data_IF_358774419725
#
_entry.id   IF_358774419725
#
_cell.length_a   1.000
_cell.length_b   1.000
_cell.length_c   1.000
_cell.angle_alpha   90.00
_cell.angle_beta   90.00
_cell.angle_gamma   90.00
#
_symmetry.space_group_name_H-M   'P 1'
#
loop_
_entity.id
_entity.type
_entity.pdbx_description
1 polymer ?
#
# COMPACT_ATOMS: atom_id res chain seq x y z
N UNK A 1 -18.92 -22.72 -41.08
CA UNK A 1 -17.30 -22.93 -40.72
C UNK A 1 -17.23 -22.03 -39.39
N UNK A 2 -17.39 -22.94 -38.02
CA UNK A 2 -17.51 -22.41 -36.64
C UNK A 2 -15.66 -22.49 -36.67
N UNK A 3 -15.02 -21.06 -35.96
CA UNK A 3 -14.34 -21.14 -35.36
C UNK A 3 -13.82 -21.26 -33.52
N UNK A 4 -14.29 -22.62 -32.79
CA UNK A 4 -14.45 -23.06 -31.71
C UNK A 4 -12.94 -22.21 -31.51
N UNK A 5 -13.23 -20.90 -30.59
CA UNK A 5 -12.10 -20.58 -29.29
C UNK A 5 -11.87 -21.47 -28.30
N UNK A 6 -10.84 -21.97 -28.61
CA UNK A 6 -10.54 -23.46 -27.19
C UNK A 6 -10.66 -22.09 -25.39
N UNK A 7 -10.39 -20.70 -25.91
CA UNK A 7 -10.61 -20.10 -24.45
C UNK A 7 -11.70 -19.97 -24.21
N UNK A 8 -13.05 -19.87 -24.53
CA UNK A 8 -13.83 -19.55 -24.14
C UNK A 8 -14.62 -21.09 -23.31
N UNK A 9 -14.26 -22.24 -24.05
CA UNK A 9 -14.52 -23.53 -23.39
C UNK A 9 -14.21 -23.69 -22.06
N UNK A 10 -12.69 -22.92 -22.06
CA UNK A 10 -12.10 -23.12 -20.91
C UNK A 10 -12.67 -22.38 -19.44
N UNK A 11 -12.99 -20.87 -20.25
CA UNK A 11 -13.44 -19.87 -18.59
C UNK A 11 -14.98 -20.43 -18.31
N UNK A 12 -15.81 -21.37 -19.38
CA UNK A 12 -17.11 -21.65 -19.08
C UNK A 12 -16.86 -23.08 -17.66
N UNK A 13 -15.89 -23.66 -17.67
CA UNK A 13 -15.04 -24.80 -16.72
C UNK A 13 -14.95 -24.27 -15.63
N UNK A 14 -14.62 -22.50 -15.38
CA UNK A 14 -14.05 -21.98 -14.17
C UNK A 14 -15.49 -21.29 -13.47
N UNK A 15 -16.00 -20.91 -14.38
CA UNK A 15 -17.40 -20.10 -13.78
C UNK A 15 -18.44 -21.32 -13.03
N UNK A 16 -18.02 -22.43 -13.11
CA UNK A 16 -18.57 -23.59 -12.13
C UNK A 16 -17.74 -24.25 -11.13
N UNK A 17 -17.19 -23.48 -10.19
CA UNK A 17 -16.09 -23.60 -9.12
C UNK A 17 -17.05 -23.66 -8.18
N UNK A 18 -18.06 -24.46 -7.88
CA UNK A 18 -18.72 -24.29 -6.09
C UNK A 18 -17.47 -24.37 -5.11
N UNK A 19 -17.42 -22.94 -4.69
CA UNK A 19 -16.08 -22.78 -3.28
C UNK A 19 -17.32 -23.78 -2.18
N UNK A 20 -16.86 -24.80 -1.87
CA UNK A 20 -17.85 -25.94 -0.68
C UNK A 20 -17.87 -25.12 0.59
N UNK A 21 -17.75 -24.30 0.98
CA UNK A 21 -18.26 -22.94 2.34
C UNK A 21 -18.83 -22.27 2.36
N UNK A 22 -19.68 -21.96 1.00
CA UNK A 22 -20.68 -21.12 0.72
C UNK A 22 -21.47 -21.55 -0.50
N UNK A 23 -22.79 -22.20 0.24
CA UNK A 23 -23.83 -22.78 -0.57
C UNK A 23 -24.15 -21.52 -1.77
N UNK A 24 -23.48 -21.47 -2.26
CA UNK A 24 -23.53 -19.93 -2.99
C UNK A 24 -23.38 -20.12 -4.78
N UNK A 25 -23.83 -19.39 -5.63
CA UNK A 25 -23.58 -19.24 -6.84
C UNK A 25 -22.48 -18.19 -6.83
N UNK A 26 -21.45 -18.48 -7.78
CA UNK A 26 -20.29 -16.94 -7.69
C UNK A 26 -21.14 -15.89 -8.44
N UNK A 27 -21.73 -16.08 -9.26
CA UNK A 27 -22.79 -14.82 -9.87
C UNK A 27 -23.63 -14.60 -8.70
N UNK A 28 -24.38 -14.67 -8.19
CA UNK A 28 -25.08 -14.47 -6.78
C UNK A 28 -24.24 -14.02 -5.51
N UNK A 29 -23.17 -14.33 -5.32
CA UNK A 29 -22.43 -13.38 -4.75
C UNK A 29 -21.81 -12.04 -5.21
N UNK A 30 -21.35 -12.42 -6.49
CA UNK A 30 -21.08 -11.39 -7.05
C UNK A 30 -22.18 -10.12 -7.48
N UNK A 31 -23.28 -10.57 -7.28
CA UNK A 31 -24.30 -9.80 -7.28
C UNK A 31 -24.66 -8.84 -5.90
N UNK A 32 -25.05 -9.91 -5.56
CA UNK A 32 -25.19 -9.80 -3.22
C UNK A 32 -24.12 -8.18 -3.51
N UNK A 33 -22.56 -8.73 -3.85
CA UNK A 33 -21.25 -7.67 -3.27
C UNK A 33 -21.46 -6.38 -4.28
N UNK A 34 -22.14 -6.52 -5.37
CA UNK A 34 -22.18 -5.36 -6.39
C UNK A 34 -23.35 -4.36 -6.51
N UNK A 35 -24.26 -5.35 -5.58
CA UNK A 35 -25.54 -4.23 -5.13
C UNK A 35 -24.79 -3.71 -3.91
N UNK A 36 -24.26 -4.13 -2.43
CA UNK A 36 -23.71 -3.72 -1.51
C UNK A 36 -22.67 -2.78 -1.82
N UNK A 37 -22.03 -2.63 -2.89
CA UNK A 37 -20.99 -1.84 -3.23
C UNK A 37 -21.70 -0.34 -3.89
N UNK A 38 -22.97 -0.63 -4.08
CA UNK A 38 -23.61 0.50 -4.63
C UNK A 38 -24.10 1.13 -3.34
N UNK A 39 -24.47 0.56 -2.31
CA UNK A 39 -25.18 1.87 -1.48
C UNK A 39 -23.74 2.63 -0.86
N UNK A 40 -24.55 3.59 -0.75
CA UNK A 40 -23.34 4.78 -0.42
C UNK A 40 -23.13 4.74 1.18
N UNK A 41 -23.68 4.33 1.97
CA UNK A 41 -23.39 4.09 3.82
C UNK A 41 -21.88 2.74 3.28
N UNK A 42 -22.22 2.04 2.41
CA UNK A 42 -21.20 0.71 2.26
C UNK A 42 -19.67 1.41 1.85
N UNK A 43 -20.02 1.75 0.46
CA UNK A 43 -19.21 2.79 0.00
C UNK A 43 -18.32 3.30 1.03
N UNK A 44 -18.69 4.02 1.30
CA UNK A 44 -18.21 4.97 2.88
C UNK A 44 -17.00 4.36 4.24
N UNK A 45 -17.48 3.11 3.95
CA UNK A 45 -16.95 2.27 5.54
C UNK A 45 -16.20 1.40 4.32
N UNK A 46 -16.35 1.19 3.19
CA UNK A 46 -15.19 0.24 2.17
C UNK A 46 -13.87 0.96 2.16
N UNK A 47 -14.41 2.83 1.89
CA UNK A 47 -13.43 3.91 1.44
C UNK A 47 -12.33 4.05 2.80
N UNK A 48 -12.85 4.10 3.91
CA UNK A 48 -12.32 4.18 5.54
C UNK A 48 -11.13 3.13 5.23
N UNK A 49 -11.71 1.70 5.46
CA UNK A 49 -11.19 0.16 5.26
C UNK A 49 -10.37 0.20 4.70
N UNK A 50 -10.08 1.21 3.10
CA UNK A 50 -9.03 1.13 2.30
C UNK A 50 -7.93 2.03 2.62
N UNK A 51 -8.54 3.44 2.92
CA UNK A 51 -7.58 4.48 3.79
C UNK A 51 -7.27 3.79 4.86
N UNK A 52 -7.39 3.01 5.34
CA UNK A 52 -6.73 2.93 6.76
C UNK A 52 -5.84 1.51 6.45
N UNK A 53 -6.69 0.63 5.72
CA UNK A 53 -5.03 -0.28 5.11
C UNK A 53 -4.24 0.20 4.55
N UNK A 54 -4.16 1.02 4.01
CA UNK A 54 -3.03 2.04 3.00
C UNK A 54 -2.30 2.67 3.90
N UNK A 55 -2.96 3.56 4.60
CA UNK A 55 -2.12 4.08 5.76
C UNK A 55 -1.67 3.08 6.91
N UNK A 56 -2.29 1.52 7.53
CA UNK A 56 -1.82 0.80 8.24
C UNK A 56 -0.10 0.56 7.17
N UNK A 57 -0.20 -0.11 6.24
CA UNK A 57 0.65 -0.83 5.75
C UNK A 57 2.02 0.21 5.10
N UNK A 58 1.88 1.83 4.92
CA UNK A 58 2.57 2.26 4.99
C UNK A 58 3.92 2.75 5.94
N UNK A 59 2.92 2.84 7.40
CA UNK A 59 3.57 2.75 8.52
C UNK A 59 4.20 1.51 9.19
N UNK A 60 3.47 0.48 8.43
CA UNK A 60 4.21 -0.77 8.73
C UNK A 60 5.68 -0.94 7.83
N UNK A 61 5.55 -0.71 6.82
CA UNK A 61 6.74 -0.79 5.53
C UNK A 61 7.68 0.01 6.47
N UNK A 62 7.73 1.29 7.05
CA UNK A 62 8.95 2.24 7.35
C UNK A 62 8.97 1.50 8.94
N UNK A 63 8.23 0.95 9.69
CA UNK A 63 8.88 0.79 11.24
C UNK A 63 9.46 -0.75 11.17
N UNK A 64 8.64 -1.46 9.98
CA UNK A 64 9.48 -2.98 9.97
C UNK A 64 11.00 -2.97 9.75
N UNK A 65 11.66 -2.01 8.80
CA UNK A 65 12.44 -1.99 8.51
C UNK A 65 13.55 -1.85 9.58
N UNK A 66 13.00 -1.12 10.15
CA UNK A 66 14.19 -0.68 11.58
C UNK A 66 14.82 -1.75 12.07
N UNK A 67 14.36 -3.05 12.24
CA UNK A 67 15.06 -4.17 12.96
C UNK A 67 15.74 -4.87 12.10
N UNK A 68 15.33 -4.44 10.67
CA UNK A 68 16.21 -5.66 9.24
C UNK A 68 17.25 -5.12 8.69
N UNK A 69 17.13 -3.67 8.66
CA UNK A 69 18.55 -2.90 7.69
C UNK A 69 19.61 -3.09 8.38
N UNK A 70 19.71 -2.93 9.62
CA UNK A 70 21.38 -2.43 10.09
C UNK A 70 21.66 -4.54 9.86
N UNK A 71 21.42 -5.45 9.53
CA UNK A 71 21.56 -6.94 9.75
C UNK A 71 21.92 -6.59 8.34
N UNK A 72 20.68 -6.47 7.00
CA UNK A 72 20.88 -6.70 5.67
C UNK A 72 22.32 -5.73 4.74
N UNK A 73 22.32 -4.54 5.60
CA UNK A 73 23.72 -3.97 4.96
C UNK A 73 25.12 -4.67 5.34
N UNK A 74 24.68 -5.05 6.30
CA UNK A 74 26.05 -5.81 7.15
C UNK A 74 26.10 -6.98 5.84
N UNK A 75 25.20 -8.27 5.04
CA UNK A 75 25.26 -9.16 4.91
C UNK A 75 25.98 -8.77 2.74
N UNK A 76 25.39 -7.41 2.75
CA UNK A 76 25.39 -7.11 1.22
C UNK A 76 26.64 -6.38 1.05
N UNK A 77 27.79 -6.57 2.25
CA UNK A 77 29.00 -5.68 1.73
C UNK A 77 28.85 -4.01 1.89
N UNK A 78 27.77 -3.24 2.18
CA UNK A 78 27.58 -2.08 1.79
C UNK A 78 28.63 -0.79 2.58
N UNK A 79 29.40 -1.74 3.79
CA UNK A 79 30.43 -1.43 4.05
C UNK A 79 31.68 -1.53 3.76
N UNK A 80 32.55 -0.94 3.02
CA UNK A 80 33.81 -0.97 2.51
C UNK A 80 34.55 -1.50 3.72
N UNK A 81 35.66 -2.64 3.63
CA UNK A 81 36.34 -3.75 4.79
C UNK A 81 37.28 -1.96 5.08
N UNK A 82 36.76 -1.56 6.58
CA UNK A 82 37.79 -0.48 7.26
C UNK A 82 38.71 -1.96 7.40
N UNK A 83 39.99 -1.60 6.92
CA UNK A 83 41.51 -2.28 7.42
C UNK A 83 41.40 -2.95 8.99
N UNK A 84 41.40 -4.04 9.18
CA UNK A 84 41.29 -4.61 9.97
C UNK A 84 42.16 -4.32 11.12
N UNK A 85 42.58 -3.33 12.02
CA UNK A 85 43.99 -2.88 12.55
C UNK A 85 43.65 -3.67 13.61
N UNK A 86 44.41 -4.78 14.00
CA UNK A 86 44.39 -5.98 14.98
C UNK A 86 44.85 -5.06 16.30
N UNK A 87 44.96 -4.17 16.06
CA UNK A 87 45.77 -3.17 17.77
C UNK A 87 44.94 -2.20 18.59
N UNK A 88 43.72 -2.38 17.68
CA UNK A 88 42.06 -1.78 18.55
C UNK A 88 41.41 -2.99 19.48
N UNK A 89 41.11 -2.50 20.68
CA UNK A 89 40.83 -3.60 21.96
C UNK A 89 39.65 -2.53 22.08
N UNK A 90 38.78 -1.42 21.38
CA UNK A 90 37.87 -0.78 22.03
C UNK A 90 36.75 -1.03 21.22
N UNK A 91 35.20 -0.60 21.78
CA UNK A 91 34.16 -1.00 21.06
C UNK A 91 34.21 -0.76 20.11
N UNK A 92 33.75 -1.56 18.97
CA UNK A 92 33.56 -1.08 17.53
C UNK A 92 32.79 -0.48 17.23
N UNK A 93 33.85 0.69 16.82
CA UNK A 93 33.09 2.04 16.55
C UNK A 93 32.60 2.47 15.27
N UNK A 94 30.99 1.73 15.10
CA UNK A 94 30.62 2.06 13.83
C UNK A 94 29.95 3.16 13.01
N UNK A 95 31.00 3.95 13.27
CA UNK A 95 30.32 5.66 12.81
C UNK A 95 29.86 5.37 11.36
N UNK A 96 30.03 4.83 10.51
CA UNK A 96 29.22 4.36 8.87
C UNK A 96 28.25 3.77 8.73
N UNK A 97 28.12 2.83 9.58
CA UNK A 97 26.98 2.09 9.95
C UNK A 97 26.06 2.58 9.95
N UNK A 98 25.65 3.07 10.97
CA UNK A 98 24.69 4.36 11.59
C UNK A 98 24.56 5.14 10.77
N UNK A 99 25.58 5.69 9.48
CA UNK A 99 25.01 6.97 8.47
C UNK A 99 24.58 6.02 7.70
N UNK A 100 24.90 5.53 6.81
CA UNK A 100 23.66 4.57 5.68
C UNK A 100 22.30 4.10 5.81
N UNK A 101 22.07 3.70 7.05
CA UNK A 101 21.16 3.19 7.54
C UNK A 101 20.37 4.52 7.87
N UNK A 102 20.77 5.60 8.74
CA UNK A 102 19.46 6.65 8.62
C UNK A 102 19.98 7.40 7.24
N UNK A 103 20.58 7.51 6.56
CA UNK A 103 20.33 7.94 4.89
C UNK A 103 19.25 7.28 4.63
N UNK A 104 19.23 6.40 4.60
CA UNK A 104 18.08 5.07 3.83
C UNK A 104 16.38 4.90 4.18
N UNK A 105 16.78 5.35 5.73
CA UNK A 105 15.01 5.83 6.15
C UNK A 105 14.81 7.34 6.15
N UNK A 106 15.82 8.40 5.68
CA UNK A 106 15.44 9.57 5.98
C UNK A 106 15.28 9.51 3.98
N UNK A 107 15.53 9.06 3.44
CA UNK A 107 15.44 9.52 1.99
C UNK A 107 13.48 9.15 1.57
N UNK A 108 13.24 8.17 2.29
CA UNK A 108 11.42 8.14 2.45
C UNK A 108 10.86 9.14 2.73
N UNK A 109 11.68 9.63 3.93
CA UNK A 109 10.83 11.08 4.28
C UNK A 109 10.96 12.07 3.59
N UNK A 110 12.05 12.72 3.37
CA UNK A 110 12.23 13.37 2.56
C UNK A 110 12.11 13.73 0.96
N UNK A 111 11.69 12.44 0.21
CA UNK A 111 11.07 12.35 -1.00
C UNK A 111 9.27 12.46 -0.61
N UNK A 112 9.19 11.87 0.43
CA UNK A 112 7.59 12.41 0.84
C UNK A 112 6.80 13.93 1.06
N UNK A 113 8.25 14.17 1.83
CA UNK A 113 7.64 15.95 2.32
C UNK A 113 7.62 16.52 0.46
N UNK A 114 8.85 16.26 0.06
CA UNK A 114 8.80 17.13 -1.76
C UNK A 114 7.40 16.94 -2.42
N UNK A 115 7.16 15.65 -1.86
CA UNK A 115 6.07 15.28 -3.36
C UNK A 115 4.51 15.54 -2.61
N UNK A 116 4.13 15.32 -1.42
CA UNK A 116 2.94 16.08 -0.56
C UNK A 116 2.67 16.90 -1.43
N UNK A 117 2.87 18.49 -1.18
CA UNK A 117 2.54 19.35 -2.00
C UNK A 117 2.30 19.53 -3.95
N UNK A 118 2.99 18.34 -4.39
CA UNK A 118 2.58 17.86 -5.54
C UNK A 118 1.32 17.13 -5.75
N UNK A 119 1.23 16.51 -4.66
CA UNK A 119 0.14 15.42 -4.59
C UNK A 119 -1.52 16.39 -4.50
N UNK A 120 -1.64 17.01 -3.54
CA UNK A 120 -2.24 18.06 -3.40
C UNK A 120 -3.11 18.68 -4.44
N UNK A 121 -1.96 19.18 -4.98
CA UNK A 121 -2.35 20.17 -6.63
C UNK A 121 -2.35 19.00 -8.16
N UNK A 122 -2.35 18.15 -7.95
CA UNK A 122 -2.78 16.56 -8.16
C UNK A 122 -4.55 16.37 -8.00
N UNK A 123 -4.55 16.01 -7.11
CA UNK A 123 -6.04 16.02 -6.10
C UNK A 123 -7.02 16.92 -6.83
N UNK A 124 -6.43 17.89 -6.57
CA UNK A 124 -7.58 19.29 -6.86
C UNK A 124 -7.69 19.37 -8.26
N UNK A 125 -6.99 18.80 -9.61
CA UNK A 125 -6.74 18.69 -10.91
C UNK A 125 -7.77 17.60 -11.39
N UNK A 126 -7.84 16.13 -10.66
CA UNK A 126 -8.04 14.93 -11.64
C UNK A 126 -8.67 14.39 -10.12
N UNK A 127 -8.91 14.60 -9.34
CA UNK A 127 -9.99 13.94 -7.78
C UNK A 127 -8.99 13.37 -7.34
N UNK A 128 -9.41 13.20 -6.09
CA UNK A 128 -8.92 12.13 -5.39
C UNK A 128 -8.26 10.56 -5.35
N UNK A 129 -9.72 9.79 -6.22
CA UNK A 129 -9.16 8.57 -6.55
C UNK A 129 -7.95 8.20 -7.44
N UNK A 130 -7.88 8.28 -8.90
CA UNK A 130 -6.41 8.57 -9.03
C UNK A 130 -5.61 8.45 -8.85
N UNK A 131 -5.10 9.23 -8.04
CA UNK A 131 -3.60 9.78 -7.17
C UNK A 131 -3.72 8.53 -6.52
N UNK A 132 -4.61 8.23 -5.68
CA UNK A 132 -4.62 7.19 -4.34
C UNK A 132 -4.17 5.83 -5.02
N UNK A 133 -5.09 5.81 -6.02
CA UNK A 133 -4.41 4.22 -6.66
C UNK A 133 -3.08 4.30 -7.59
N UNK A 134 -2.37 5.56 -7.85
CA UNK A 134 -1.22 5.66 -8.54
C UNK A 134 -0.56 5.53 -7.31
N UNK A 135 -0.46 6.04 -5.89
CA UNK A 135 0.13 6.00 -4.94
C UNK A 135 0.11 4.31 -4.40
N UNK A 136 -0.66 3.88 -4.43
CA UNK A 136 -0.93 2.43 -4.13
C UNK A 136 0.05 1.56 -5.16
N UNK A 137 -0.19 1.58 -6.10
CA UNK A 137 0.95 0.62 -6.91
C UNK A 137 2.32 0.83 -7.02
N UNK A 138 2.64 2.32 -6.79
CA UNK A 138 4.31 2.94 -6.61
C UNK A 138 4.56 2.12 -5.09
N UNK A 139 3.71 2.14 -4.44
CA UNK A 139 3.84 1.42 -2.53
C UNK A 139 4.19 -0.13 -3.33
N UNK A 140 3.53 -0.65 -4.01
CA UNK A 140 3.14 -2.07 -4.15
C UNK A 140 4.48 -2.61 -4.91
N UNK A 141 4.92 -1.70 -6.00
CA UNK A 141 6.00 -2.02 -7.18
C UNK A 141 7.25 -1.65 -6.47
N UNK A 142 7.55 -0.28 -5.31
CA UNK A 142 8.66 0.02 -4.49
C UNK A 142 8.90 -1.36 -4.01
N UNK A 143 7.99 -1.43 -3.07
CA UNK A 143 8.17 -2.45 -1.82
C UNK A 143 8.49 -4.00 -2.67
N UNK A 144 8.04 -4.34 -3.68
CA UNK A 144 8.22 -5.61 -4.58
C UNK A 144 9.73 -5.34 -4.78
N UNK A 145 10.48 -4.68 -4.91
CA UNK A 145 12.02 -3.88 -5.67
C UNK A 145 12.70 -3.78 -4.20
N UNK A 146 12.19 -3.38 -3.13
CA UNK A 146 12.87 -3.50 -1.95
C UNK A 146 13.20 -4.92 -1.26
N UNK A 147 12.23 -5.72 -1.54
CA UNK A 147 12.29 -6.99 -1.54
C UNK A 147 13.28 -7.98 -1.99
N UNK A 148 13.39 -7.75 -3.61
CA UNK A 148 14.30 -8.26 -4.20
C UNK A 148 15.79 -7.49 -4.26
N UNK A 149 16.21 -6.62 -3.71
CA UNK A 149 16.91 -5.84 -3.65
C UNK A 149 18.01 -5.78 -3.39
N UNK A 150 19.25 -6.72 -3.98
CA UNK A 150 20.66 -6.64 -3.41
C UNK A 150 21.91 -5.93 -3.23
N UNK A 151 21.28 -4.52 -3.24
CA UNK A 151 22.28 -3.84 -3.42
C UNK A 151 21.95 -2.20 -2.97
N UNK A 152 22.91 -1.55 -2.01
CA UNK A 152 22.69 0.05 -1.02
C UNK A 152 21.49 0.41 -2.27
N UNK A 153 22.57 0.76 -4.00
CA UNK A 153 21.76 1.45 -4.31
C UNK A 153 19.96 0.93 -4.79
N UNK A 154 19.87 0.18 -4.91
CA UNK A 154 18.19 -0.61 -5.05
C UNK A 154 17.41 -0.02 -4.28
N UNK A 155 18.00 -0.28 -2.77
CA UNK A 155 17.22 0.20 -1.62
C UNK A 155 16.78 1.84 -1.24
N UNK A 156 18.03 2.18 -1.60
CA UNK A 156 17.72 3.58 -1.73
C UNK A 156 16.87 4.07 -2.54
N UNK A 157 16.87 4.01 -3.75
CA UNK A 157 16.04 4.12 -4.86
C UNK A 157 14.71 3.71 -4.67
N UNK A 158 14.52 2.38 -4.29
CA UNK A 158 13.24 1.72 -3.78
C UNK A 158 12.45 2.63 -2.17
N UNK A 159 13.19 3.15 -1.56
CA UNK A 159 12.99 3.96 -0.52
C UNK A 159 12.46 5.12 -1.09
N UNK A 160 13.41 5.48 -1.45
CA UNK A 160 12.98 7.05 -2.36
C UNK A 160 11.39 7.20 -2.97
N UNK A 161 11.34 5.69 -4.18
CA UNK A 161 10.07 5.81 -4.66
C UNK A 161 8.65 4.84 -3.70
N UNK A 162 9.24 4.80 -2.72
CA UNK A 162 7.72 4.46 -1.96
C UNK A 162 7.79 5.64 -0.89
N UNK A 163 8.20 6.55 -0.72
CA UNK A 163 8.21 8.14 -0.62
C UNK A 163 7.30 8.51 -1.67
N UNK A 164 7.34 9.15 -2.82
CA UNK A 164 6.45 8.99 -4.14
C UNK A 164 4.90 8.51 -3.24
N UNK A 165 4.96 6.93 -3.57
CA UNK A 165 3.89 6.19 -3.37
C UNK A 165 3.03 6.62 -2.37
N UNK A 166 3.40 6.51 -1.24
CA UNK A 166 3.43 7.15 0.41
C UNK A 166 2.80 8.46 0.18
N UNK A 167 3.45 9.66 -0.48
CA UNK A 167 3.06 10.89 -0.76
C UNK A 167 1.35 10.97 -1.10
N UNK A 168 1.62 9.98 -2.25
CA UNK A 168 0.27 10.06 -3.70
C UNK A 168 -0.62 9.24 -2.57
N UNK A 169 -0.59 8.63 -1.56
CA UNK A 169 -1.56 7.21 -0.74
C UNK A 169 -2.37 7.96 0.64
N UNK A 170 -1.27 8.33 0.94
CA UNK A 170 -1.85 9.09 2.41
C UNK A 170 -2.86 10.67 2.11
N UNK A 171 -1.93 10.99 1.31
CA UNK A 171 -2.82 12.96 1.16
C UNK A 171 -3.94 12.29 0.07
N UNK A 172 -4.25 11.61 -0.60
CA UNK A 172 -5.49 10.98 -1.15
C UNK A 172 -6.84 10.45 -0.61
N UNK A 173 -5.88 9.30 0.28
CA UNK A 173 -6.50 8.88 1.40
C UNK A 173 -7.38 9.73 2.12
N UNK A 174 -6.98 10.48 3.01
CA UNK A 174 -7.32 11.11 3.71
C UNK A 174 -7.86 12.64 3.55
N UNK A 175 -7.82 13.08 1.81
CA UNK A 175 -8.82 13.45 1.53
C UNK A 175 -10.21 13.30 1.07
N UNK A 176 -9.91 11.36 0.19
CA UNK A 176 -10.80 11.03 0.42
C UNK A 176 -11.85 10.84 1.42
N UNK A 177 -11.67 10.54 2.81
CA UNK A 177 -12.35 10.18 3.77
C UNK A 177 -12.57 11.80 4.33
N UNK A 178 -12.19 13.03 4.35
CA UNK A 178 -12.62 14.47 4.32
C UNK A 178 -13.70 15.28 3.42
N UNK A 179 -14.29 14.34 2.08
CA UNK A 179 -15.33 14.50 0.86
C UNK A 179 -15.94 13.74 1.47
N UNK A 180 -15.64 12.15 2.01
CA UNK A 180 -16.87 11.54 1.63
C UNK A 180 -18.02 11.67 2.98
N UNK A 181 -17.07 11.85 4.04
CA UNK A 181 -18.12 11.84 5.41
C UNK A 181 -18.23 13.29 5.35
N UNK A 182 -19.16 14.06 4.67
CA UNK A 182 -20.03 15.08 4.79
C UNK A 182 -20.13 15.57 6.31
N UNK A 183 -20.69 14.92 7.13
CA UNK A 183 -21.02 15.32 8.53
C UNK A 183 -19.75 15.47 9.51
N UNK A 184 -19.96 16.65 9.87
CA UNK A 184 -18.14 16.79 10.88
C UNK A 184 -17.86 15.82 11.73
N UNK A 185 -18.78 15.21 12.79
CA UNK A 185 -18.78 14.82 13.92
C UNK A 185 -18.50 13.26 13.26
N UNK A 186 -19.06 12.59 12.47
CA UNK A 186 -18.47 11.46 11.46
C UNK A 186 -17.44 11.63 11.04
N UNK A 187 -16.97 12.19 10.11
CA UNK A 187 -15.39 12.66 9.69
C UNK A 187 -14.73 12.88 10.64
N UNK A 188 -14.99 13.12 11.80
CA UNK A 188 -13.65 13.24 12.37
C UNK A 188 -13.43 12.26 13.04
N UNK A 189 -14.88 11.55 12.99
CA UNK A 189 -14.54 9.75 13.92
C UNK A 189 -13.53 8.92 12.94
N UNK A 190 -13.84 8.98 11.13
CA UNK A 190 -13.71 8.47 10.16
C UNK A 190 -11.69 8.92 10.40
N UNK A 191 -11.53 10.00 10.61
CA UNK A 191 -10.19 10.87 10.49
C UNK A 191 -9.39 9.49 11.56
N UNK A 192 -10.36 10.18 12.60
CA UNK A 192 -9.54 8.91 14.55
C UNK A 192 -9.24 7.81 13.99
N UNK A 193 -9.87 7.30 13.06
CA UNK A 193 -10.03 5.87 13.27
C UNK A 193 -8.82 5.49 12.57
N UNK A 194 -8.90 6.49 10.92
CA UNK A 194 -7.51 6.12 9.81
C UNK A 194 -6.15 5.94 10.54
N UNK A 195 -6.20 7.62 11.34
CA UNK A 195 -4.91 7.83 12.26
C UNK A 195 -4.68 6.74 13.15
N UNK A 196 -5.60 5.73 13.66
CA UNK A 196 -5.30 5.05 15.11
C UNK A 196 -4.11 4.06 13.94
N UNK A 197 -4.95 3.77 12.81
CA UNK A 197 -4.45 2.66 11.99
C UNK A 197 -2.79 2.67 11.85
N UNK A 198 -2.25 3.68 11.72
CA UNK A 198 -0.57 4.40 11.72
C UNK A 198 -0.30 4.06 12.83
N UNK A 199 -0.61 4.28 14.04
CA UNK A 199 -0.31 3.98 15.69
C UNK A 199 -0.04 2.62 15.62
N UNK A 200 -1.56 1.70 15.25
CA UNK A 200 -1.41 0.31 15.02
C UNK A 200 -0.14 -0.80 14.39
N UNK A 201 -0.07 0.09 12.66
CA UNK A 201 0.98 -0.24 12.19
C UNK A 201 2.49 0.14 12.62
N UNK A 202 2.47 1.11 13.07
CA UNK A 202 4.13 1.39 13.92
C UNK A 202 4.33 0.35 15.20
N UNK A 203 3.42 0.10 15.80
CA UNK A 203 3.11 -0.37 16.94
C UNK A 203 3.86 -2.25 16.24
N UNK A 204 2.69 -2.97 15.36
CA UNK A 204 2.75 -4.26 15.19
C UNK A 204 4.02 -4.43 14.26
N UNK A 205 4.83 -3.38 13.43
CA UNK A 205 5.84 -3.71 12.77
C UNK A 205 6.74 -4.47 13.03
N UNK A 206 7.75 -3.68 14.34
CA UNK A 206 8.77 -4.56 14.68
C UNK A 206 8.86 -6.35 15.37
N UNK A 207 7.59 -6.12 15.93
CA UNK A 207 7.22 -8.03 16.29
C UNK A 207 6.74 -8.62 15.13
N UNK A 208 6.26 -8.40 13.86
CA UNK A 208 5.93 -8.62 12.48
C UNK A 208 7.47 -9.10 11.77
N UNK A 209 7.97 -8.09 11.73
CA UNK A 209 9.39 -8.15 10.78
C UNK A 209 10.25 -8.96 11.76
N UNK A 210 10.51 -8.52 13.19
CA UNK A 210 11.69 -9.39 14.14
C UNK A 210 11.09 -11.19 13.71
N UNK A 211 9.62 -11.59 13.52
CA UNK A 211 9.44 -12.78 13.78
C UNK A 211 9.64 -13.60 12.33
N UNK A 212 9.24 -12.85 11.38
CA UNK A 212 9.08 -13.42 10.15
C UNK A 212 10.40 -13.42 9.25
N UNK A 213 11.41 -12.12 9.68
CA UNK A 213 12.29 -12.59 9.16
C UNK A 213 13.15 -13.85 10.19
N UNK A 214 13.01 -14.08 11.23
CA UNK A 214 13.63 -15.36 11.92
C UNK A 214 13.48 -16.44 10.89
N UNK A 215 11.73 -16.51 10.54
CA UNK A 215 11.30 -17.88 10.21
C UNK A 215 11.49 -18.05 8.75
N UNK A 216 11.78 -16.57 8.17
CA UNK A 216 11.18 -17.15 6.83
C UNK A 216 12.19 -16.12 5.76
N UNK A 217 12.96 -15.20 6.20
CA UNK A 217 14.34 -14.77 5.97
C UNK A 217 13.75 -13.18 5.22
N UNK A 218 14.18 -12.52 4.80
CA UNK A 218 14.19 -11.24 4.58
C UNK A 218 13.27 -10.58 4.05
N UNK A 219 13.36 -11.62 2.63
CA UNK A 219 12.17 -11.43 2.21
C UNK A 219 10.97 -11.18 2.30
N UNK A 220 10.43 -12.07 2.92
CA UNK A 220 9.33 -12.49 3.26
C UNK A 220 7.93 -11.69 3.88
N UNK A 221 8.60 -10.22 4.91
CA UNK A 221 8.13 -9.60 5.56
C UNK A 221 7.54 -8.31 4.58
N UNK A 222 8.76 -8.45 3.66
CA UNK A 222 8.02 -7.63 2.14
C UNK A 222 7.41 -8.14 1.48
N UNK A 223 7.06 -9.03 1.09
CA UNK A 223 6.63 -9.63 0.18
C UNK A 223 5.05 -9.72 0.41
N UNK A 224 4.64 -10.14 1.45
CA UNK A 224 3.76 -9.87 1.85
C UNK A 224 3.01 -9.13 2.49
N UNK A 225 3.88 -7.79 2.58
CA UNK A 225 2.98 -5.96 2.92
C UNK A 225 3.11 -5.59 1.28
N UNK A 226 3.68 -6.25 0.46
CA UNK A 226 3.71 -5.91 -1.11
C UNK A 226 1.84 -6.29 -1.45
N UNK A 227 2.04 -7.61 -0.99
CA UNK A 227 0.47 -8.67 -1.36
C UNK A 227 -0.96 -8.08 -0.96
N UNK A 228 -0.77 -7.60 0.47
CA UNK A 228 -1.63 -7.21 1.10
C UNK A 228 -1.82 -5.32 0.48
N UNK A 229 -0.45 -4.87 -0.24
CA UNK A 229 -0.98 -3.45 -0.38
C UNK A 229 -1.63 -3.62 -2.05
N UNK A 230 -1.14 -5.37 -2.78
CA UNK A 230 -1.66 -5.04 -3.91
C UNK A 230 -3.31 -5.34 -4.22
N UNK A 231 -3.81 -6.25 -3.04
CA UNK A 231 -5.26 -6.61 -2.54
C UNK A 231 -6.20 -5.32 -2.23
N UNK A 232 -5.00 -4.14 -1.37
CA UNK A 232 -5.95 -2.85 -1.11
C UNK A 232 -5.97 -1.76 -2.51
N UNK A 233 -4.70 -1.95 -3.23
CA UNK A 233 -5.62 -1.09 -4.69
C UNK A 233 -6.34 -2.13 -5.70
N UNK A 234 -6.83 -3.65 -5.69
CA UNK A 234 -7.30 -3.90 -5.93
C UNK A 234 -9.27 -3.62 -5.72
N UNK A 235 -9.14 -3.38 -4.36
CA UNK A 235 -10.55 -3.53 -3.09
C UNK A 235 -10.61 -1.64 -4.18
N UNK A 236 -10.21 -1.04 -4.02
CA UNK A 236 -10.02 0.49 -4.48
C UNK A 236 -10.29 0.77 -5.86
N UNK A 237 -9.86 -0.49 -6.66
CA UNK A 237 -10.13 -0.04 -8.06
C UNK A 237 -11.60 -0.65 -8.09
N UNK A 238 -11.96 -1.73 -7.42
CA UNK A 238 -13.92 -1.93 -7.53
C UNK A 238 -14.13 -0.91 -7.02
N UNK A 239 -14.22 -0.39 -5.72
CA UNK A 239 -14.65 0.71 -5.44
C UNK A 239 -15.14 1.70 -6.20
N UNK A 240 -13.92 2.28 -7.13
CA UNK A 240 -14.28 3.17 -7.84
C UNK A 240 -15.15 3.25 -9.32
N UNK A 241 -15.29 2.20 -9.50
CA UNK A 241 -16.13 1.91 -10.82
C UNK A 241 -17.30 2.36 -10.92
N UNK A 242 -18.12 1.80 -9.86
CA UNK A 242 -19.61 2.01 -9.64
C UNK A 242 -19.91 3.52 -9.05
N UNK A 243 -19.00 4.46 -8.33
CA UNK A 243 -18.88 5.50 -8.09
C UNK A 243 -18.83 6.64 -9.06
N UNK A 244 -17.97 6.17 -9.76
CA UNK A 244 -17.78 6.93 -11.68
C UNK A 244 -19.11 7.03 -12.17
N UNK A 245 -20.08 5.82 -12.40
CA UNK A 245 -21.17 5.32 -13.05
C UNK A 245 -22.24 6.24 -12.29
N UNK A 246 -22.44 6.38 -11.33
CA UNK A 246 -23.77 7.08 -10.28
C UNK A 246 -23.41 8.30 -10.35
N UNK A 247 -21.96 9.19 -10.60
CA UNK A 247 -22.22 10.34 -10.52
C UNK A 247 -22.09 11.33 -12.03
N UNK A 248 -21.75 9.69 -13.02
CA UNK A 248 -22.14 10.50 -14.48
C UNK A 248 -23.44 10.48 -14.81
N UNK A 249 -24.36 9.14 -14.46
CA UNK A 249 -26.03 8.71 -14.23
C UNK A 249 -26.72 10.56 -13.80
N UNK A 250 -26.11 10.59 -12.65
CA UNK A 250 -26.60 11.78 -11.52
C UNK A 250 -26.69 13.40 -12.82
N UNK A 251 -25.58 13.72 -13.37
CA UNK A 251 -24.83 14.74 -14.36
C UNK A 251 -25.60 14.56 -15.43
N UNK A 252 -26.34 13.00 -16.01
CA UNK A 252 -27.32 13.12 -17.24
C UNK A 252 -28.09 13.47 -17.08
N UNK A 253 -28.91 12.91 -15.93
CA UNK A 253 -30.04 13.43 -15.17
C UNK A 253 -30.65 14.68 -14.51
N UNK A 254 -29.40 15.28 -14.26
CA UNK A 254 -29.07 16.99 -13.85
C UNK A 254 -28.76 17.86 -15.13
N UNK A 255 -28.65 17.00 -16.37
CA UNK A 255 -28.59 17.70 -17.75
C UNK A 255 -29.50 17.64 -18.59
N UNK A 256 -30.81 17.28 -18.32
CA UNK A 256 -31.76 16.77 -19.02
C UNK A 256 -32.67 17.97 -18.87
N UNK A 257 -33.16 18.59 -20.09
CA UNK A 257 -34.11 20.30 -20.00
C UNK A 257 -35.27 20.07 -18.98
#
# INVERSE_FOLDING_TARGET
MESLNPLRSCWDKFGTLNVPVVNLEVKEVKDIVWDKLQEPKSQRKLILVIVSIALLLDNMLYMVIVPIIPDYLRYIGAWGDEPYNASFKGPRSHHGQDQATGVLFASKAIVQLMVNPFSGALIDRIGYDLPMMIGLCIMFLSTAVFACGRSYGVLFFARSLQGVGSAFADTSGLAMIADRFTEESERSKALGIALAFISFGCLVAPPFGGALYQFAGKEVPFLILAFVSLMDGFMLLLVMKPFKESLRDKREVGAAP
#
